data_IF_841640372586
#
_entry.id   IF_841640372586
#
_cell.length_a   1.000
_cell.length_b   1.000
_cell.length_c   1.000
_cell.angle_alpha   90.00
_cell.angle_beta   90.00
_cell.angle_gamma   90.00
#
_symmetry.space_group_name_H-M   'P 1'
#
loop_
_entity.id
_entity.type
_entity.pdbx_description
1 polymer ?
#
# COMPACT_ATOMS: atom_id res chain seq x y z
N UNK A 1 -6.64 -0.76 10.40
CA UNK A 1 -6.46 1.18 9.82
C UNK A 1 -4.88 1.12 9.68
N UNK A 2 -4.15 2.54 9.33
CA UNK A 2 -2.82 2.87 9.46
C UNK A 2 -2.58 3.79 10.65
N UNK A 3 -2.14 3.78 11.61
CA UNK A 3 -1.45 4.40 12.67
C UNK A 3 -1.73 5.69 12.21
N UNK A 4 -1.76 6.57 12.51
CA UNK A 4 -1.55 8.50 12.33
C UNK A 4 -0.13 8.44 12.36
N UNK A 5 0.47 8.18 13.52
CA UNK A 5 2.13 8.09 13.84
C UNK A 5 2.81 7.56 12.66
N UNK A 6 2.27 6.62 11.80
CA UNK A 6 2.79 6.04 10.57
C UNK A 6 2.96 6.77 9.47
N UNK A 7 1.79 7.76 9.13
CA UNK A 7 1.68 8.23 7.89
C UNK A 7 2.96 9.40 8.89
N UNK A 8 2.69 9.80 9.90
CA UNK A 8 3.44 11.17 10.12
C UNK A 8 5.29 10.67 9.88
N UNK A 9 5.43 9.69 10.43
CA UNK A 9 6.95 9.12 10.11
C UNK A 9 7.27 9.14 8.51
N UNK A 10 6.33 8.74 7.74
CA UNK A 10 6.69 8.35 6.69
C UNK A 10 7.10 9.13 5.42
N UNK A 11 5.76 10.97 6.27
CA UNK A 11 5.98 11.98 5.50
C UNK A 11 7.40 13.03 6.09
N UNK A 12 8.08 12.23 7.23
CA UNK A 12 9.27 13.06 7.80
C UNK A 12 8.16 14.19 8.58
N UNK A 13 7.24 14.12 9.40
CA UNK A 13 6.33 15.19 10.10
C UNK A 13 6.83 14.31 11.66
N UNK A 14 7.08 15.12 12.51
CA UNK A 14 7.10 15.29 14.14
C UNK A 14 5.82 14.69 14.08
N UNK A 15 5.91 13.21 15.01
CA UNK A 15 4.97 12.85 15.96
C UNK A 15 3.39 13.35 16.66
N UNK A 16 3.67 14.97 17.04
CA UNK A 16 2.99 15.62 17.52
C UNK A 16 2.48 16.91 15.90
N UNK A 17 3.20 16.72 15.09
CA UNK A 17 2.57 17.43 14.01
C UNK A 17 0.82 17.77 13.94
N UNK A 18 0.03 18.86 13.83
CA UNK A 18 -0.93 18.86 13.64
C UNK A 18 -1.18 19.15 11.72
N UNK A 19 -0.63 19.40 10.95
CA UNK A 19 -0.66 19.10 9.96
C UNK A 19 -1.30 17.91 8.87
N UNK A 20 -1.47 16.87 10.08
CA UNK A 20 -2.60 15.77 9.26
C UNK A 20 -3.44 15.61 10.23
N UNK A 21 -5.33 15.25 9.34
CA UNK A 21 -6.25 15.38 10.12
C UNK A 21 -6.06 14.18 11.38
N UNK A 22 -7.23 14.24 12.52
CA UNK A 22 -6.89 14.16 13.66
C UNK A 22 -7.43 12.45 13.41
N UNK A 23 -6.84 10.99 14.19
CA UNK A 23 -7.13 9.78 13.84
C UNK A 23 -6.38 9.22 12.83
N UNK A 24 -6.66 8.02 12.87
CA UNK A 24 -5.82 6.82 12.14
C UNK A 24 -6.69 6.18 10.87
N UNK A 25 -5.96 6.63 10.12
CA UNK A 25 -5.96 6.44 8.60
C UNK A 25 -6.93 4.93 8.33
N UNK A 26 -8.07 5.69 7.36
CA UNK A 26 -8.89 3.98 6.78
C UNK A 26 -8.31 3.00 5.97
N UNK A 27 -7.93 1.77 5.99
CA UNK A 27 -6.89 0.87 5.00
C UNK A 27 -8.01 1.10 3.29
N UNK A 28 -9.05 0.98 3.78
CA UNK A 28 -9.84 1.68 2.40
C UNK A 28 -9.66 3.08 1.87
N UNK A 29 -9.93 3.66 2.35
CA UNK A 29 -9.49 5.00 2.06
C UNK A 29 -8.15 5.14 1.59
N UNK A 30 -6.88 4.72 2.14
CA UNK A 30 -5.78 4.60 2.17
C UNK A 30 -5.47 3.71 0.16
N UNK A 31 -6.02 2.97 0.58
CA UNK A 31 -5.96 1.92 -0.58
C UNK A 31 -6.28 2.67 -2.13
N UNK A 32 -7.90 3.27 -2.14
CA UNK A 32 -8.15 3.77 -3.04
C UNK A 32 -7.65 5.01 -3.33
N UNK A 33 -7.07 5.81 -2.73
CA UNK A 33 -5.91 6.94 -2.76
C UNK A 33 -4.78 6.49 -3.65
N UNK A 34 -4.18 5.53 -3.27
CA UNK A 34 -2.74 4.80 -3.74
C UNK A 34 -3.61 4.12 -5.05
N UNK A 35 -4.92 3.52 -5.52
CA UNK A 35 -5.07 3.68 -6.36
C UNK A 35 -4.64 4.48 -7.83
N UNK A 36 -5.53 5.47 -7.35
CA UNK A 36 -5.27 6.78 -7.73
C UNK A 36 -4.11 7.62 -7.99
N UNK A 37 -3.22 7.47 -7.38
CA UNK A 37 -2.14 8.03 -7.77
C UNK A 37 -1.13 7.29 -8.54
N UNK A 38 -1.03 5.96 -8.36
CA UNK A 38 -0.26 4.80 -9.15
C UNK A 38 -1.04 4.79 -10.73
N UNK A 39 -2.12 5.29 -10.80
CA UNK A 39 -3.15 5.50 -11.90
C UNK A 39 -2.61 6.64 -12.95
N UNK A 40 -2.11 7.58 -12.21
CA UNK A 40 -1.92 8.96 -12.58
C UNK A 40 -0.28 8.73 -13.23
N UNK A 41 -0.89 9.17 -14.70
CA UNK A 41 0.38 9.14 -15.90
C UNK A 41 1.47 10.18 -15.28
N UNK A 42 2.94 10.23 -15.69
CA UNK A 42 3.65 10.78 -15.12
C UNK A 42 3.70 11.64 -13.54
N UNK A 43 3.14 10.69 -12.92
CA UNK A 43 3.40 11.09 -11.36
C UNK A 43 4.23 11.02 -10.70
N UNK A 44 4.46 12.20 -9.72
CA UNK A 44 5.77 12.71 -9.26
C UNK A 44 5.59 13.25 -7.55
N UNK A 45 6.30 13.90 -7.02
CA UNK A 45 6.21 14.26 -5.81
C UNK A 45 5.52 14.94 -5.77
N UNK A 46 5.02 16.05 -6.56
CA UNK A 46 3.75 17.06 -6.55
C UNK A 46 2.35 16.70 -6.95
N UNK A 47 2.52 15.48 -7.42
CA UNK A 47 1.10 14.88 -7.76
C UNK A 47 0.23 14.67 -6.28
N UNK A 48 -0.77 15.20 -6.35
CA UNK A 48 -2.19 14.99 -6.03
C UNK A 48 -2.31 13.30 -5.09
N UNK A 49 -2.35 13.15 -4.13
CA UNK A 49 -2.06 12.01 -2.89
C UNK A 49 -0.35 10.95 -3.65
N UNK A 50 0.45 11.73 -3.90
CA UNK A 50 2.03 11.21 -4.00
C UNK A 50 2.65 10.66 -2.68
N UNK A 51 1.72 11.43 -1.39
CA UNK A 51 2.15 10.69 0.15
C UNK A 51 1.93 9.26 -0.22
N UNK A 52 0.73 8.88 -0.61
CA UNK A 52 0.32 7.27 -0.44
C UNK A 52 1.45 6.69 -0.83
N UNK A 53 2.29 7.09 -1.66
CA UNK A 53 3.44 6.15 -2.62
C UNK A 53 4.74 5.89 -1.36
N UNK A 54 4.78 7.55 -0.70
CA UNK A 54 5.63 7.25 0.49
C UNK A 54 5.06 6.57 1.55
N UNK A 55 4.02 6.59 2.01
CA UNK A 55 3.30 5.67 3.17
C UNK A 55 3.39 4.55 2.81
N UNK A 56 2.99 3.68 1.65
CA UNK A 56 3.20 2.65 1.33
C UNK A 56 4.62 1.93 1.11
N UNK A 57 6.07 2.53 0.73
CA UNK A 57 7.18 2.83 0.91
C UNK A 57 7.28 1.99 2.47
N UNK A 58 7.23 2.93 3.06
CA UNK A 58 7.56 3.03 4.28
C UNK A 58 7.23 1.88 5.17
N UNK A 59 5.68 1.31 4.71
CA UNK A 59 4.71 0.10 5.33
C UNK A 59 5.53 -1.00 4.68
N UNK A 60 5.95 -0.83 3.55
CA UNK A 60 6.72 -1.68 2.91
C UNK A 60 8.07 -2.49 4.01
N UNK A 61 8.57 -1.74 3.72
CA UNK A 61 9.97 -1.33 4.83
C UNK A 61 10.15 -1.51 5.96
N UNK A 62 9.14 -1.12 6.81
CA UNK A 62 8.86 -1.29 8.71
C UNK A 62 7.50 -2.15 9.19
N UNK A 63 6.77 -2.16 8.16
CA UNK A 63 5.54 -3.05 9.04
C UNK A 63 4.88 -3.92 7.60
N UNK A 64 5.12 -4.79 7.05
CA UNK A 64 4.82 -5.83 6.28
C UNK A 64 3.43 -6.26 6.07
N UNK A 65 3.16 -6.41 7.12
CA UNK A 65 1.52 -7.16 7.35
C UNK A 65 0.75 -6.37 7.49
N UNK A 66 1.00 -4.87 7.88
CA UNK A 66 0.16 -3.78 7.23
C UNK A 66 0.10 -3.34 6.13
N UNK A 67 0.96 -3.18 5.45
CA UNK A 67 1.52 -3.05 3.90
C UNK A 67 0.59 -4.07 3.06
N UNK A 68 0.49 -5.73 3.39
CA UNK A 68 -0.31 -6.44 2.79
C UNK A 68 -1.23 -6.17 3.40
N UNK A 69 -1.64 -5.65 4.49
CA UNK A 69 -3.53 -5.36 4.73
C UNK A 69 -4.27 -4.18 3.60
N UNK A 70 -3.56 -3.32 3.77
CA UNK A 70 -3.66 -1.97 2.63
C UNK A 70 -3.98 -2.65 1.31
N UNK A 71 -2.94 -3.55 0.61
CA UNK A 71 -2.50 -3.83 -0.67
C UNK A 71 -4.29 -5.18 -1.07
N UNK A 72 -4.70 -5.70 0.26
CA UNK A 72 -5.83 -6.31 0.45
C UNK A 72 -7.03 -5.65 -0.37
N UNK A 73 -6.82 -4.80 1.00
CA UNK A 73 -8.07 -3.62 0.66
C UNK A 73 -8.36 -2.83 -0.91
N UNK A 74 -7.40 -2.49 -0.90
CA UNK A 74 -6.80 -1.93 -2.15
C UNK A 74 -7.27 -2.95 -3.62
N UNK A 75 -6.98 -4.95 -3.57
CA UNK A 75 -6.95 -5.53 -4.75
C UNK A 75 -8.95 -5.69 -4.97
N UNK A 76 -9.50 -5.36 -3.81
CA UNK A 76 -11.49 -5.91 -4.10
C UNK A 76 -11.97 -4.03 -5.03
N UNK A 77 -10.94 -3.50 -5.12
CA UNK A 77 -11.47 -2.07 -5.45
C UNK A 77 -10.97 -2.47 -6.80
N UNK A 78 -11.92 -1.58 -8.14
CA UNK A 78 -11.76 -0.91 -9.48
C UNK A 78 -10.19 -0.71 -9.42
N UNK A 79 -9.65 -0.70 -10.92
CA UNK A 79 -8.41 -0.18 -11.15
C UNK A 79 -6.72 -1.05 -10.05
N UNK A 80 -7.40 -2.48 -9.45
CA UNK A 80 -6.50 -2.75 -8.52
C UNK A 80 -5.20 -3.55 -9.31
N UNK A 81 -5.14 -3.53 -10.70
CA UNK A 81 -3.91 -3.49 -10.99
C UNK A 81 -2.55 -2.89 -11.24
N UNK A 82 -2.84 -1.76 -10.86
CA UNK A 82 -1.39 -1.01 -10.62
C UNK A 82 -1.24 -0.94 -9.15
N UNK A 83 -1.54 -2.29 -8.28
CA UNK A 83 -0.79 -2.25 -7.23
C UNK A 83 0.04 -3.75 -7.75
N UNK A 84 0.16 -4.13 -8.48
CA UNK A 84 1.04 -5.17 -8.50
C UNK A 84 2.15 -4.94 -8.62
N UNK A 85 2.71 -3.57 -8.77
CA UNK A 85 4.21 -3.32 -8.59
C UNK A 85 4.73 -3.51 -6.97
N UNK A 86 3.41 -2.36 -6.37
CA UNK A 86 3.84 -2.56 -4.83
C UNK A 86 3.89 -3.90 -4.15
N UNK A 87 2.80 -4.53 -4.87
CA UNK A 87 2.81 -6.42 -4.17
C UNK A 87 4.24 -7.05 -4.15
N UNK A 88 4.69 -6.79 -5.76
CA UNK A 88 6.01 -7.57 -6.00
C UNK A 88 7.32 -6.92 -5.02
N UNK A 89 7.21 -5.50 -4.64
CA UNK A 89 8.24 -5.26 -4.27
C UNK A 89 7.98 -5.33 -2.82
N UNK A 90 7.03 -5.65 -2.07
CA UNK A 90 6.44 -6.23 -0.64
C UNK A 90 6.92 -7.70 -0.70
N UNK A 91 6.78 -8.22 -1.55
CA UNK A 91 7.36 -10.07 -1.64
C UNK A 91 8.68 -10.01 -2.00
N UNK A 92 9.43 -8.89 -2.41
CA UNK A 92 11.11 -9.13 -3.00
C UNK A 92 11.63 -8.78 -1.61
N UNK A 93 11.07 -8.60 -0.64
CA UNK A 93 11.98 -7.74 0.62
C UNK A 93 12.38 -9.36 1.19
N UNK A 94 11.57 -10.05 2.07
CA UNK A 94 12.19 -11.09 2.51
C UNK A 94 11.16 -12.83 2.52
N UNK A 95 12.04 -13.69 2.53
CA UNK A 95 11.23 -14.84 2.29
C UNK A 95 10.03 -15.27 3.75
N UNK A 96 10.16 -14.70 4.70
CA UNK A 96 9.13 -14.57 5.68
C UNK A 96 7.80 -13.58 5.18
N UNK A 97 8.13 -12.22 4.51
CA UNK A 97 7.24 -11.52 4.05
C UNK A 97 6.69 -12.15 2.72
N UNK A 98 6.88 -12.90 1.63
CA UNK A 98 6.98 -13.88 0.45
C UNK A 98 5.80 -14.94 0.73
N UNK A 99 6.00 -15.68 1.75
CA UNK A 99 5.25 -16.82 2.40
C UNK A 99 4.22 -16.22 3.09
N UNK A 100 3.73 -15.36 3.28
CA UNK A 100 2.46 -14.20 4.39
C UNK A 100 2.09 -13.80 3.27
N UNK A 101 2.14 -13.39 2.00
CA UNK A 101 1.69 -12.95 0.68
C UNK A 101 1.22 -14.38 0.18
N UNK A 102 1.72 -15.52 0.19
CA UNK A 102 1.19 -16.84 -0.31
C UNK A 102 -0.01 -17.50 0.52
N UNK A 103 0.15 -17.21 1.99
CA UNK A 103 -0.66 -17.90 2.70
C UNK A 103 -1.85 -17.42 2.05
N UNK A 104 -1.65 -16.01 1.88
CA UNK A 104 -3.33 -14.77 2.05
C UNK A 104 -3.53 -15.21 1.17
N UNK A 105 -3.25 -15.07 0.21
CA UNK A 105 -3.80 -15.63 -1.30
C UNK A 105 -4.56 -16.58 -1.25
N UNK A 106 -3.82 -17.82 -0.71
CA UNK A 106 -5.07 -19.21 -0.75
C UNK A 106 -5.91 -18.89 -0.14
N UNK A 107 -6.51 -18.05 0.46
CA UNK A 107 -8.17 -17.79 1.12
C UNK A 107 -8.54 -16.46 0.72
N UNK A 108 -7.48 -15.63 -0.84
CA UNK A 108 -8.00 -14.68 -0.98
C UNK A 108 -8.29 -14.33 -2.62
N UNK A 109 -9.37 -14.47 -3.17
CA UNK A 109 -9.12 -14.53 -4.38
C UNK A 109 -8.60 -13.21 -5.36
N UNK A 110 -8.99 -12.08 -4.51
CA UNK A 110 -8.88 -10.83 -5.51
C UNK A 110 -7.42 -10.86 -5.00
N UNK A 111 -6.36 -10.77 -4.12
CA UNK A 111 -5.42 -10.56 -4.03
C UNK A 111 -4.64 -11.84 -4.85
N UNK A 112 -5.14 -13.04 -5.10
CA UNK A 112 -4.35 -13.78 -6.30
C UNK A 112 -4.39 -13.21 -7.70
N UNK A 113 -5.30 -13.07 -7.77
CA UNK A 113 -5.59 -11.84 -8.86
C UNK A 113 -4.65 -10.87 -9.22
N UNK A 114 -4.44 -10.34 -8.50
CA UNK A 114 -3.44 -9.12 -8.55
C UNK A 114 -1.66 -10.02 -8.33
N UNK A 115 -1.78 -11.41 -7.90
CA UNK A 115 -0.54 -11.89 -7.80
C UNK A 115 -0.48 -12.17 -9.63
N UNK A 116 -1.57 -12.52 -10.03
CA UNK A 116 -1.27 -13.46 -11.52
C UNK A 116 -1.01 -11.95 -12.43
N UNK A 117 -1.34 -10.87 -11.91
CA UNK A 117 -0.62 -9.51 -12.67
C UNK A 117 0.04 -9.06 -12.70
N UNK A 118 1.14 -9.19 -12.23
CA UNK A 118 2.41 -9.18 -11.41
C UNK A 118 3.54 -10.22 -12.79
N UNK A 119 2.91 -11.78 -12.97
CA UNK A 119 3.80 -12.02 -13.50
C UNK A 119 3.32 -11.84 -15.20
N UNK A 120 2.29 -10.88 -15.81
CA UNK A 120 2.11 -10.49 -17.25
C UNK A 120 2.75 -9.69 -17.73
N UNK A 121 3.35 -8.92 -16.81
CA UNK A 121 4.24 -7.35 -16.94
C UNK A 121 5.50 -7.75 -17.34
#
# INVERSE_FOLDING_TARGET
MIPRARVAEALGLPETTDALPPGDLPLDRFAARLIGYLSTPDADAETPDAWTGAVMDRLIAEDPELALDALCEGARLDGASVLSDALADLGERDAATQRMIEKRAGSDPHLTALIAATEDE
#
